data_IF_728518387991
#
_entry.id   IF_728518387991
#
_cell.length_a   1.000
_cell.length_b   1.000
_cell.length_c   1.000
_cell.angle_alpha   90.00
_cell.angle_beta   90.00
_cell.angle_gamma   90.00
#
_symmetry.space_group_name_H-M   'P 1'
#
loop_
_entity.id
_entity.type
_entity.pdbx_description
1 polymer ?
#
# COMPACT_ATOMS: atom_id res chain seq x y z
N UNK A 1 -17.01 -30.31 -0.13
CA UNK A 1 -16.13 -31.70 -0.51
C UNK A 1 -15.13 -30.95 -1.00
N UNK A 2 -14.13 -31.87 -1.30
CA UNK A 2 -12.22 -31.47 -1.63
C UNK A 2 -12.93 -31.16 -3.78
N UNK A 3 -13.92 -31.72 -4.11
CA UNK A 3 -14.15 -31.10 -5.51
C UNK A 3 -14.99 -29.64 -5.32
N UNK A 4 -15.57 -29.64 -5.07
CA UNK A 4 -16.38 -27.74 -4.23
C UNK A 4 -15.35 -27.09 -4.02
N UNK A 5 -14.27 -27.42 -3.45
CA UNK A 5 -13.15 -25.94 -2.95
C UNK A 5 -11.86 -26.40 -4.34
N UNK A 6 -11.73 -27.49 -5.12
CA UNK A 6 -11.14 -27.42 -6.32
C UNK A 6 -11.97 -26.41 -7.66
N UNK A 7 -13.21 -26.20 -7.31
CA UNK A 7 -14.17 -25.52 -8.59
C UNK A 7 -14.07 -23.63 -8.20
N UNK A 8 -13.98 -24.10 -6.71
CA UNK A 8 -14.34 -22.50 -6.42
C UNK A 8 -12.49 -22.06 -6.51
N UNK A 9 -11.16 -22.62 -6.12
CA UNK A 9 -10.22 -22.22 -6.51
C UNK A 9 -10.13 -21.77 -8.30
N UNK A 10 -10.26 -22.58 -9.28
CA UNK A 10 -10.39 -23.00 -10.34
C UNK A 10 -11.31 -21.26 -10.95
N UNK A 11 -12.33 -21.00 -10.50
CA UNK A 11 -12.92 -19.99 -10.82
C UNK A 11 -11.81 -18.31 -10.55
N UNK A 12 -11.19 -18.68 -9.25
CA UNK A 12 -10.30 -17.59 -9.18
C UNK A 12 -9.20 -17.29 -10.48
N UNK A 13 -8.79 -18.55 -10.71
CA UNK A 13 -7.92 -18.83 -11.44
C UNK A 13 -8.52 -18.32 -12.91
N UNK A 14 -9.62 -18.45 -13.74
CA UNK A 14 -10.36 -17.95 -14.68
C UNK A 14 -10.07 -16.95 -14.44
N UNK A 15 -10.90 -15.95 -13.72
CA UNK A 15 -10.75 -14.34 -13.54
C UNK A 15 -9.50 -14.48 -13.64
N UNK A 16 -8.55 -14.48 -13.06
CA UNK A 16 -7.09 -14.21 -12.91
C UNK A 16 -6.73 -14.05 -14.23
N UNK A 17 -6.82 -15.10 -15.72
CA UNK A 17 -6.84 -15.17 -17.20
C UNK A 17 -7.56 -14.11 -17.53
N UNK A 18 -8.46 -13.48 -17.49
CA UNK A 18 -10.14 -12.75 -17.59
C UNK A 18 -10.95 -13.61 -18.39
N UNK A 19 -10.87 -14.73 -18.06
CA UNK A 19 -12.45 -15.64 -18.31
C UNK A 19 -13.59 -15.71 -17.17
N UNK A 20 -14.17 -13.88 -17.69
CA UNK A 20 -15.04 -14.03 -16.51
C UNK A 20 -16.48 -14.95 -16.71
N UNK A 21 -16.62 -15.01 -17.70
CA UNK A 21 -17.64 -15.91 -18.76
C UNK A 21 -17.80 -17.20 -17.83
N UNK A 22 -16.89 -17.55 -18.32
CA UNK A 22 -16.32 -19.01 -17.99
C UNK A 22 -16.44 -19.46 -16.06
N UNK A 23 -15.71 -18.14 -15.61
CA UNK A 23 -16.12 -18.29 -13.93
C UNK A 23 -17.15 -18.07 -13.26
N UNK A 24 -18.24 -17.13 -14.12
CA UNK A 24 -19.77 -17.17 -14.12
C UNK A 24 -20.41 -18.51 -14.15
N UNK A 25 -19.78 -19.06 -14.85
CA UNK A 25 -20.69 -20.52 -15.52
C UNK A 25 -20.33 -21.22 -14.53
N UNK A 26 -19.22 -21.73 -13.99
CA UNK A 26 -18.94 -22.49 -12.91
C UNK A 26 -19.38 -22.39 -11.72
N UNK A 27 -19.15 -20.81 -11.82
CA UNK A 27 -19.86 -20.38 -9.97
C UNK A 27 -21.16 -20.59 -9.70
N UNK A 28 -22.11 -20.47 -10.91
CA UNK A 28 -23.47 -20.85 -11.11
C UNK A 28 -23.98 -22.37 -10.98
N UNK A 29 -22.71 -23.11 -11.54
CA UNK A 29 -23.06 -24.31 -11.38
C UNK A 29 -22.88 -24.98 -9.77
N UNK A 30 -21.59 -24.42 -9.37
CA UNK A 30 -21.85 -24.74 -7.72
C UNK A 30 -22.46 -24.03 -7.07
N UNK A 31 -23.49 -23.28 -7.10
CA UNK A 31 -24.59 -23.03 -6.50
C UNK A 31 -25.86 -23.69 -6.69
N UNK A 32 -26.14 -24.82 -7.76
CA UNK A 32 -26.88 -25.80 -7.51
C UNK A 32 -26.81 -26.94 -6.96
N UNK A 33 -25.86 -27.06 -6.16
CA UNK A 33 -25.45 -28.22 -5.30
C UNK A 33 -26.28 -27.47 -4.09
N UNK A 34 -26.53 -28.61 -3.06
CA UNK A 34 -26.69 -27.94 -1.45
C UNK A 34 -25.38 -27.86 -0.78
N UNK A 35 -25.06 -27.02 -0.07
CA UNK A 35 -24.15 -26.52 0.90
C UNK A 35 -24.66 -25.89 1.68
N UNK A 36 -24.19 -25.72 3.23
CA UNK A 36 -24.26 -24.21 3.64
C UNK A 36 -24.96 -23.02 3.38
N UNK A 37 -25.49 -22.18 4.33
CA UNK A 37 -25.51 -20.71 4.38
C UNK A 37 -24.45 -20.26 4.01
N UNK A 38 -23.03 -20.73 4.90
CA UNK A 38 -21.90 -19.53 5.01
C UNK A 38 -20.95 -20.29 3.62
N UNK A 39 -21.31 -21.16 3.18
CA UNK A 39 -20.20 -21.68 2.25
C UNK A 39 -21.37 -20.79 0.74
N UNK A 40 -22.81 -20.71 1.02
CA UNK A 40 -23.16 -20.50 -0.49
C UNK A 40 -23.14 -18.78 -0.38
N UNK A 41 -23.53 -18.46 0.96
CA UNK A 41 -22.71 -16.61 0.58
C UNK A 41 -21.24 -15.95 0.08
N UNK A 42 -20.29 -17.56 0.95
CA UNK A 42 -18.98 -17.24 -0.12
C UNK A 42 -19.23 -17.49 -1.46
N UNK A 43 -19.54 -18.54 -2.23
CA UNK A 43 -19.50 -18.76 -3.82
C UNK A 43 -20.24 -17.56 -4.14
N UNK A 44 -21.39 -16.75 -3.70
CA UNK A 44 -22.19 -15.64 -4.20
C UNK A 44 -21.11 -14.77 -4.13
N UNK A 45 -20.46 -13.98 -3.29
CA UNK A 45 -19.51 -13.26 -3.11
C UNK A 45 -18.10 -13.70 -4.53
N UNK A 46 -17.85 -14.66 -4.52
CA UNK A 46 -16.90 -15.11 -5.58
C UNK A 46 -17.45 -14.81 -7.33
N UNK A 47 -19.28 -15.03 -7.05
CA UNK A 47 -19.55 -14.69 -8.28
C UNK A 47 -20.25 -13.16 -8.75
N UNK A 48 -20.13 -12.57 -7.40
CA UNK A 48 -19.93 -10.98 -8.11
C UNK A 48 -18.88 -10.00 -8.66
N UNK A 49 -17.76 -10.89 -7.98
CA UNK A 49 -16.48 -9.92 -8.59
C UNK A 49 -16.35 -10.86 -10.26
N UNK A 50 -17.20 -12.18 -10.32
CA UNK A 50 -16.73 -12.77 -11.61
C UNK A 50 -17.69 -11.66 -12.47
N UNK A 51 -18.87 -11.69 -12.37
CA UNK A 51 -20.11 -10.87 -12.71
C UNK A 51 -19.74 -9.36 -13.37
N UNK A 52 -19.09 -8.81 -11.88
CA UNK A 52 -18.51 -7.44 -12.17
C UNK A 52 -17.64 -7.52 -13.30
N UNK A 53 -16.39 -8.36 -13.30
CA UNK A 53 -15.70 -8.43 -14.53
C UNK A 53 -16.02 -8.45 -15.78
N UNK A 54 -17.25 -9.09 -15.94
CA UNK A 54 -18.03 -9.57 -17.00
C UNK A 54 -19.04 -8.65 -17.82
N UNK A 55 -18.72 -7.24 -16.70
CA UNK A 55 -19.33 -6.04 -16.83
C UNK A 55 -21.17 -6.16 -16.42
N UNK A 56 -21.80 -7.50 -16.00
CA UNK A 56 -23.09 -7.67 -15.64
C UNK A 56 -23.53 -7.25 -13.79
N UNK A 57 -23.30 -5.42 -13.75
CA UNK A 57 -23.09 -4.74 -12.68
C UNK A 57 -24.51 -5.53 -11.88
N UNK A 58 -25.68 -4.95 -12.76
CA UNK A 58 -27.03 -5.44 -12.09
C UNK A 58 -27.01 -6.86 -11.38
N UNK A 59 -26.68 -7.90 -11.92
CA UNK A 59 -26.55 -9.18 -11.31
C UNK A 59 -25.13 -9.13 -9.98
N UNK A 60 -24.67 -8.77 -10.76
CA UNK A 60 -23.70 -8.43 -9.52
C UNK A 60 -24.54 -7.91 -8.39
N UNK A 61 -24.65 -6.81 -8.34
CA UNK A 61 -25.37 -6.21 -7.23
C UNK A 61 -26.45 -6.97 -6.45
N UNK A 62 -27.38 -7.60 -6.98
CA UNK A 62 -28.22 -9.03 -6.42
C UNK A 62 -27.60 -9.98 -5.99
N UNK A 63 -26.45 -10.17 -6.37
CA UNK A 63 -25.98 -11.30 -5.65
C UNK A 63 -25.06 -11.10 -4.71
N UNK A 64 -24.48 -9.94 -4.59
CA UNK A 64 -23.71 -8.97 -3.11
C UNK A 64 -25.33 -9.26 -2.19
N UNK A 65 -26.04 -8.78 -2.14
CA UNK A 65 -27.55 -8.65 -1.56
C UNK A 65 -27.96 -10.26 -0.83
N UNK A 66 -28.25 -10.84 -1.92
CA UNK A 66 -28.14 -12.70 -1.08
C UNK A 66 -27.10 -13.10 -0.64
N UNK A 67 -25.80 -12.81 -1.17
CA UNK A 67 -24.50 -12.87 -0.37
C UNK A 67 -24.81 -12.85 1.33
N UNK A 68 -25.05 -11.49 1.44
CA UNK A 68 -25.62 -10.51 2.91
C UNK A 68 -26.50 -11.13 3.90
N UNK A 69 -27.40 -11.93 2.86
CA UNK A 69 -28.60 -11.93 3.70
C UNK A 69 -28.41 -13.78 4.19
N UNK A 70 -27.93 -14.35 3.55
CA UNK A 70 -27.64 -15.60 3.56
C UNK A 70 -26.61 -15.90 4.88
N UNK A 71 -25.61 -14.85 4.58
CA UNK A 71 -24.40 -14.92 5.44
C UNK A 71 -25.24 -14.87 7.12
N UNK A 72 -26.15 -13.61 7.29
CA UNK A 72 -26.44 -13.45 8.72
C UNK A 72 -27.59 -13.84 9.19
N UNK A 73 -28.32 -15.07 7.83
CA UNK A 73 -29.03 -16.66 8.42
C UNK A 73 -28.41 -17.77 8.97
N UNK A 74 -27.06 -17.62 8.74
CA UNK A 74 -26.11 -18.54 8.41
C UNK A 74 -26.07 -19.05 10.31
N UNK A 75 -25.86 -20.12 10.69
CA UNK A 75 -25.85 -20.91 11.95
C UNK A 75 -24.62 -20.04 12.32
N UNK A 76 -24.20 -19.67 13.56
CA UNK A 76 -23.05 -19.30 14.10
C UNK A 76 -21.55 -20.60 14.08
N UNK A 77 -20.33 -20.64 13.15
CA UNK A 77 -19.94 -21.11 13.14
C UNK A 77 -18.28 -20.81 12.75
N UNK A 78 -17.06 -21.26 12.87
CA UNK A 78 -16.12 -20.75 12.34
C UNK A 78 -16.27 -20.58 11.02
N UNK A 79 -17.20 -21.45 10.04
CA UNK A 79 -16.87 -21.19 8.58
C UNK A 79 -17.76 -19.94 8.22
N UNK A 80 -18.77 -19.28 9.05
CA UNK A 80 -19.81 -17.91 8.82
C UNK A 80 -18.48 -16.48 9.49
N UNK A 81 -18.12 -17.10 9.92
CA UNK A 81 -17.12 -16.23 11.09
C UNK A 81 -15.94 -15.53 10.03
N UNK A 82 -15.44 -16.80 8.92
CA UNK A 82 -14.07 -16.70 8.04
C UNK A 82 -14.93 -15.53 7.22
N UNK A 83 -16.34 -16.53 6.59
CA UNK A 83 -16.75 -15.81 5.27
C UNK A 83 -16.84 -14.58 5.94
N UNK A 84 -17.39 -13.96 6.76
CA UNK A 84 -18.00 -12.75 7.57
C UNK A 84 -16.47 -11.54 7.29
N UNK A 85 -15.68 -12.33 7.70
CA UNK A 85 -14.15 -11.58 7.76
C UNK A 85 -13.98 -11.21 5.72
N UNK A 86 -14.04 -11.82 5.29
CA UNK A 86 -13.78 -11.96 3.81
C UNK A 86 -14.55 -11.06 3.05
N UNK A 87 -16.35 -10.86 3.75
CA UNK A 87 -17.07 -9.76 3.08
C UNK A 87 -16.88 -8.48 3.88
N UNK A 88 -15.86 -8.45 5.07
CA UNK A 88 -15.63 -7.48 5.30
C UNK A 88 -14.38 -6.36 4.85
N UNK A 89 -13.90 -8.12 4.43
CA UNK A 89 -12.49 -7.26 3.79
C UNK A 89 -13.14 -6.36 2.32
N UNK A 90 -13.56 -7.42 1.14
CA UNK A 90 -14.20 -6.50 0.44
C UNK A 90 -14.73 -5.46 0.57
N UNK A 91 -15.50 -4.92 1.26
CA UNK A 91 -15.85 -3.95 2.12
C UNK A 91 -15.48 -2.74 2.67
N UNK A 92 -14.04 -3.15 2.63
CA UNK A 92 -12.82 -1.80 3.26
C UNK A 92 -13.05 -2.21 4.78
N UNK A 93 -13.70 -3.18 5.17
CA UNK A 93 -13.93 -2.85 6.85
C UNK A 93 -12.73 -3.55 7.22
N UNK A 94 -11.75 -3.53 7.80
CA UNK A 94 -10.87 -4.08 7.82
C UNK A 94 -10.48 -4.70 9.46
N UNK A 95 -10.50 -3.61 10.18
CA UNK A 95 -10.56 -3.62 11.55
C UNK A 95 -12.08 -4.49 11.85
N UNK A 96 -12.98 -4.53 11.53
CA UNK A 96 -13.73 -5.43 11.86
C UNK A 96 -13.72 -6.88 11.68
N UNK A 97 -13.35 -6.96 9.89
CA UNK A 97 -12.70 -8.58 9.29
C UNK A 97 -11.79 -8.66 10.64
N UNK A 98 -10.52 -8.00 11.02
CA UNK A 98 -9.81 -8.52 11.72
C UNK A 98 -10.32 -9.04 13.24
N UNK A 99 -11.15 -8.25 13.70
CA UNK A 99 -11.81 -8.81 15.40
C UNK A 99 -12.34 -9.50 14.82
N UNK A 100 -13.04 -10.32 13.66
CA UNK A 100 -14.20 -11.17 13.50
C UNK A 100 -13.53 -12.44 13.44
N UNK A 101 -11.76 -12.84 12.71
CA UNK A 101 -10.85 -13.46 12.53
C UNK A 101 -10.16 -14.01 13.80
N UNK A 102 -9.80 -12.85 14.86
CA UNK A 102 -9.41 -13.25 15.88
C UNK A 102 -10.62 -13.94 17.03
N UNK A 103 -11.90 -13.50 16.71
CA UNK A 103 -12.91 -14.53 17.40
C UNK A 103 -13.06 -15.92 17.13
N UNK A 104 -12.48 -16.29 15.48
CA UNK A 104 -12.49 -17.48 14.69
C UNK A 104 -11.14 -18.28 15.68
N UNK A 105 -10.11 -17.67 15.06
CA UNK A 105 -8.90 -18.69 15.38
C UNK A 105 -8.60 -19.51 16.14
N UNK A 106 -9.75 -19.15 17.61
CA UNK A 106 -9.47 -20.01 18.66
C UNK A 106 -10.15 -21.40 18.46
N UNK A 107 -10.99 -20.73 17.44
CA UNK A 107 -12.28 -22.23 17.39
C UNK A 107 -11.61 -23.26 16.42
N UNK A 108 -10.53 -23.54 15.71
CA UNK A 108 -9.91 -23.80 14.53
C UNK A 108 -8.75 -25.02 15.04
N UNK A 109 -8.97 -26.17 15.00
CA UNK A 109 -8.38 -27.25 14.99
C UNK A 109 -7.85 -27.63 14.22
N UNK A 110 -7.90 -27.65 12.80
CA UNK A 110 -7.51 -27.57 11.62
C UNK A 110 -6.13 -26.94 11.16
N UNK A 111 -4.81 -27.58 11.07
CA UNK A 111 -3.74 -26.60 10.94
C UNK A 111 -3.55 -25.56 9.98
N UNK A 112 -3.92 -26.25 8.60
CA UNK A 112 -3.77 -25.53 7.48
C UNK A 112 -5.08 -24.62 7.39
N UNK A 113 -6.17 -24.66 7.87
CA UNK A 113 -7.00 -23.74 7.41
C UNK A 113 -6.55 -22.85 9.14
N UNK A 114 -6.31 -22.88 10.48
CA UNK A 114 -5.10 -22.47 11.27
C UNK A 114 -4.68 -21.01 10.55
N UNK A 115 -3.35 -21.88 9.64
CA UNK A 115 -2.56 -21.49 9.16
C UNK A 115 -3.02 -19.96 8.21
N UNK A 116 -3.99 -20.15 7.23
CA UNK A 116 -4.70 -19.82 5.95
C UNK A 116 -5.73 -18.46 7.04
N UNK A 117 -6.28 -18.69 8.19
CA UNK A 117 -7.09 -17.96 9.04
C UNK A 117 -5.66 -16.95 10.15
N UNK A 118 -4.47 -17.20 9.85
CA UNK A 118 -3.50 -16.10 9.96
C UNK A 118 -3.39 -15.09 9.39
N UNK A 119 -2.89 -16.01 8.08
CA UNK A 119 -2.16 -15.19 6.88
C UNK A 119 -3.69 -14.01 6.60
N UNK A 120 -4.59 -14.46 6.70
CA UNK A 120 -5.95 -13.21 6.48
C UNK A 120 -5.94 -12.54 7.94
N UNK A 121 -5.49 -12.93 9.02
CA UNK A 121 -5.64 -11.98 10.10
C UNK A 121 -4.25 -10.72 9.66
N UNK A 122 -2.86 -11.25 9.36
CA UNK A 122 -2.12 -10.50 9.05
C UNK A 122 -2.03 -9.23 8.09
N UNK A 123 -2.76 -9.98 6.68
CA UNK A 123 -3.83 -9.17 5.68
C UNK A 123 -4.40 -7.58 6.26
N UNK A 124 -5.53 -8.67 7.16
CA UNK A 124 -6.44 -7.29 7.75
C UNK A 124 -5.83 -6.86 8.45
N UNK A 125 -4.60 -6.76 9.11
CA UNK A 125 -3.77 -5.88 10.41
C UNK A 125 -3.12 -4.93 9.59
N UNK A 126 -2.36 -5.16 8.27
CA UNK A 126 -1.91 -4.71 7.53
C UNK A 126 -2.89 -3.51 6.76
N UNK A 127 -4.05 -3.73 6.11
CA UNK A 127 -4.86 -2.75 5.89
C UNK A 127 -5.73 -2.32 6.93
N UNK A 128 -5.65 -2.32 8.20
CA UNK A 128 -6.06 -1.51 9.36
C UNK A 128 -4.97 -0.93 10.24
N UNK A 129 -3.88 -0.87 9.28
CA UNK A 129 -2.40 -0.23 9.97
C UNK A 129 -2.26 -0.77 11.65
N UNK A 130 -2.75 -2.16 11.31
CA UNK A 130 -1.67 -2.71 13.31
C UNK A 130 -0.50 -3.68 12.66
N UNK A 131 0.72 -2.80 12.86
CA UNK A 131 2.05 -2.79 12.03
C UNK A 131 2.60 -4.30 12.54
N UNK A 132 2.60 -4.56 14.18
CA UNK A 132 3.01 -5.46 15.00
C UNK A 132 2.03 -6.81 14.69
N UNK A 133 0.69 -6.92 14.56
CA UNK A 133 -0.26 -7.98 14.16
C UNK A 133 0.35 -8.66 12.72
N UNK A 134 1.02 -7.89 12.02
CA UNK A 134 1.13 -8.46 10.89
C UNK A 134 2.56 -9.37 10.63
N UNK A 135 3.01 -8.99 11.74
CA UNK A 135 4.70 -9.86 11.46
C UNK A 135 4.53 -10.80 12.60
N UNK A 136 3.71 -10.92 13.55
CA UNK A 136 3.01 -11.80 14.95
C UNK A 136 2.36 -13.05 13.92
N UNK A 137 1.26 -12.75 13.16
CA UNK A 137 0.21 -13.68 12.26
C UNK A 137 1.06 -14.34 11.17
N UNK A 138 1.86 -13.42 10.66
CA UNK A 138 2.53 -14.43 9.75
C UNK A 138 3.79 -15.34 9.87
N UNK A 139 4.29 -15.04 10.66
CA UNK A 139 5.38 -15.67 11.64
C UNK A 139 4.74 -16.97 12.33
N UNK A 140 3.60 -16.75 13.16
CA UNK A 140 2.94 -17.90 13.81
C UNK A 140 2.35 -18.79 12.95
N UNK A 141 2.08 -18.26 11.49
CA UNK A 141 1.26 -19.31 10.23
C UNK A 141 2.47 -19.95 9.75
N UNK A 142 3.64 -19.29 9.22
CA UNK A 142 5.01 -20.08 8.94
C UNK A 142 5.22 -21.46 10.19
N UNK A 143 5.23 -21.30 11.03
CA UNK A 143 5.37 -22.39 12.02
C UNK A 143 4.43 -23.69 11.62
N UNK A 144 3.34 -23.47 11.18
CA UNK A 144 1.92 -24.11 11.13
C UNK A 144 2.85 -25.40 9.79
N UNK A 145 3.66 -24.76 9.10
CA UNK A 145 4.48 -25.67 8.13
C UNK A 145 3.50 -25.93 6.71
N UNK A 146 2.85 -24.67 6.88
CA UNK A 146 1.34 -24.84 5.69
C UNK A 146 2.21 -24.87 4.06
N UNK A 147 1.22 -25.02 3.49
CA UNK A 147 1.37 -25.12 1.89
C UNK A 147 2.32 -24.31 1.51
N UNK A 148 2.48 -24.24 -0.24
CA UNK A 148 3.24 -23.33 -0.79
C UNK A 148 2.98 -22.08 -1.02
N UNK A 149 1.53 -21.62 -1.39
CA UNK A 149 0.63 -20.82 -1.34
C UNK A 149 0.79 -19.72 0.06
N UNK A 150 0.16 -20.37 0.86
CA UNK A 150 -0.24 -19.86 2.28
C UNK A 150 1.52 -19.58 2.74
N UNK A 151 2.63 -20.51 2.44
CA UNK A 151 4.09 -20.20 2.81
C UNK A 151 4.36 -18.69 2.26
N UNK A 152 4.12 -18.93 1.04
CA UNK A 152 4.61 -17.63 0.12
C UNK A 152 3.78 -16.53 0.57
N UNK A 153 2.38 -16.20 1.13
CA UNK A 153 2.10 -15.46 1.14
C UNK A 153 2.53 -14.56 3.03
N UNK A 154 2.62 -15.75 3.54
CA UNK A 154 3.04 -15.14 5.01
C UNK A 154 4.43 -14.97 5.20
N UNK A 155 5.35 -15.38 4.21
CA UNK A 155 6.80 -14.82 3.89
C UNK A 155 6.36 -12.95 3.24
N UNK A 156 5.76 -13.04 2.47
CA UNK A 156 5.26 -11.40 1.60
C UNK A 156 4.36 -10.38 2.63
N UNK A 157 3.81 -10.57 3.61
CA UNK A 157 3.27 -10.37 4.78
C UNK A 157 4.06 -9.69 6.22
N UNK A 158 5.27 -10.90 6.34
CA UNK A 158 6.24 -10.27 6.98
C UNK A 158 7.31 -9.53 6.28
N UNK A 159 7.91 -9.84 5.58
CA UNK A 159 8.37 -8.64 4.73
C UNK A 159 7.52 -7.31 4.33
N UNK A 160 6.20 -7.10 4.40
CA UNK A 160 5.86 -6.16 4.63
C UNK A 160 5.75 -5.82 6.20
N UNK A 161 5.36 -6.53 6.95
CA UNK A 161 5.73 -6.09 8.52
C UNK A 161 6.47 -5.78 9.20
N UNK A 162 7.85 -6.19 9.04
CA UNK A 162 8.97 -5.82 9.27
C UNK A 162 9.93 -4.41 8.53
N UNK A 163 9.33 -4.33 6.98
CA UNK A 163 9.28 -3.17 6.38
C UNK A 163 8.93 -2.23 7.03
N UNK A 164 7.38 -2.22 7.18
CA UNK A 164 6.92 -0.74 7.70
C UNK A 164 7.55 -0.51 9.50
N UNK A 165 7.78 -1.39 10.23
CA UNK A 165 8.87 -1.16 11.15
C UNK A 165 10.13 -0.12 10.90
N UNK A 166 10.67 -0.50 9.92
CA UNK A 166 11.88 -0.24 9.41
C UNK A 166 12.95 -1.06 9.70
N UNK A 167 12.32 -2.53 9.95
CA UNK A 167 13.67 -3.45 10.09
C UNK A 167 13.62 -4.17 8.64
N UNK A 168 14.48 -3.55 7.74
CA UNK A 168 14.72 -3.93 6.62
C UNK A 168 15.23 -5.07 6.21
N UNK A 169 16.64 -5.30 7.95
CA UNK A 169 16.91 -6.90 7.17
C UNK A 169 16.24 -7.88 7.23
N UNK A 170 15.42 -8.07 8.29
CA UNK A 170 14.47 -9.03 8.21
C UNK A 170 13.35 -8.75 7.00
N UNK A 171 13.00 -8.06 6.24
CA UNK A 171 12.07 -7.53 5.37
C UNK A 171 12.81 -7.99 4.42
N UNK A 172 13.83 -8.20 3.72
CA UNK A 172 14.92 -8.40 2.88
C UNK A 172 15.02 -10.00 3.19
N UNK A 173 15.25 -10.71 4.13
CA UNK A 173 15.14 -12.20 4.48
C UNK A 173 13.78 -12.64 4.27
N UNK A 174 12.94 -11.82 4.14
CA UNK A 174 11.49 -12.85 4.38
C UNK A 174 11.44 -12.54 2.15
N UNK A 175 11.30 -11.72 1.73
CA UNK A 175 11.54 -11.27 0.59
C UNK A 175 12.53 -12.31 -0.12
N UNK A 176 13.33 -12.60 0.26
CA UNK A 176 14.39 -13.38 -0.41
C UNK A 176 13.86 -14.70 -0.34
N UNK A 177 13.11 -15.36 0.98
CA UNK A 177 12.96 -16.95 1.12
C UNK A 177 11.36 -16.78 0.13
N UNK A 178 10.28 -15.82 0.36
CA UNK A 178 9.32 -15.81 -1.10
C UNK A 178 10.04 -15.81 -2.20
N UNK A 179 11.00 -15.35 -2.95
CA UNK A 179 12.14 -15.34 -3.86
C UNK A 179 12.37 -16.42 -4.43
N UNK A 180 12.50 -17.60 -3.34
CA UNK A 180 13.31 -18.95 -3.50
C UNK A 180 12.65 -19.89 -3.27
N UNK A 181 10.98 -19.55 -2.81
CA UNK A 181 10.12 -20.59 -3.22
C UNK A 181 9.17 -20.55 -4.29
N UNK A 182 9.17 -19.20 -4.81
CA UNK A 182 8.60 -19.12 -6.11
C UNK A 182 9.52 -19.03 -7.09
N UNK A 183 10.99 -19.36 -7.47
CA UNK A 183 11.65 -19.70 -8.20
C UNK A 183 12.21 -21.41 -8.41
N UNK A 184 11.57 -21.89 -7.00
CA UNK A 184 11.17 -23.46 -7.36
C UNK A 184 10.06 -24.17 -8.34
N UNK A 185 8.79 -23.15 -7.67
CA UNK A 185 7.44 -23.19 -8.35
C UNK A 185 7.66 -22.87 -9.97
N UNK A 186 8.57 -22.09 -10.73
CA UNK A 186 8.70 -21.41 -11.72
C UNK A 186 7.87 -20.90 -12.10
N UNK A 187 7.22 -20.14 -11.77
CA UNK A 187 6.22 -18.85 -11.54
C UNK A 187 6.84 -17.26 -12.14
N UNK A 188 6.99 -17.03 -13.32
CA UNK A 188 7.99 -15.93 -13.87
C UNK A 188 7.12 -15.19 -13.52
N UNK A 189 5.93 -14.76 -13.18
CA UNK A 189 4.98 -13.51 -12.83
C UNK A 189 5.57 -13.35 -11.08
N UNK A 190 5.75 -14.44 -10.88
CA UNK A 190 5.45 -14.36 -9.15
C UNK A 190 6.93 -14.00 -8.69
N UNK A 191 8.03 -14.40 -9.27
CA UNK A 191 9.31 -13.89 -9.18
C UNK A 191 9.45 -12.65 -9.58
N UNK A 192 8.88 -12.18 -10.76
CA UNK A 192 9.29 -10.85 -10.64
C UNK A 192 8.47 -9.55 -10.29
N UNK A 193 7.48 -10.27 -8.96
CA UNK A 193 6.88 -9.32 -7.80
C UNK A 193 7.46 -9.28 -7.09
N UNK A 194 7.97 -10.86 -6.39
CA UNK A 194 9.08 -11.03 -5.34
C UNK A 194 10.28 -9.48 -5.94
N UNK A 195 11.18 -9.43 -7.04
CA UNK A 195 11.97 -8.87 -7.83
C UNK A 195 11.87 -7.23 -7.26
N UNK A 196 10.53 -7.20 -7.83
CA UNK A 196 9.75 -5.25 -7.40
C UNK A 196 9.82 -5.22 -5.73
N UNK A 197 9.64 -6.40 -4.94
CA UNK A 197 9.58 -6.02 -3.66
C UNK A 197 10.93 -5.91 -2.94
N UNK A 198 11.88 -6.95 -3.21
CA UNK A 198 13.42 -6.65 -3.37
C UNK A 198 13.60 -5.19 -3.33
N UNK A 199 14.05 -4.64 -4.89
CA UNK A 199 13.88 -3.47 -5.46
C UNK A 199 13.17 -2.32 -3.98
N UNK A 200 12.32 -2.29 -3.85
CA UNK A 200 11.34 -1.84 -2.36
C UNK A 200 12.63 -1.18 -1.38
N UNK A 201 13.25 -2.51 -1.08
CA UNK A 201 14.14 -2.56 0.30
C UNK A 201 15.71 -2.05 -0.12
N UNK A 202 16.00 -2.41 -1.75
CA UNK A 202 17.54 -1.40 -2.08
C UNK A 202 17.10 -0.19 -1.88
N UNK A 203 16.18 0.34 -2.50
CA UNK A 203 15.84 2.11 -2.52
C UNK A 203 15.80 2.36 -1.17
N UNK A 204 14.77 1.88 -0.40
CA UNK A 204 14.77 2.24 1.14
C UNK A 204 16.18 2.12 1.80
N UNK A 205 16.81 1.35 1.00
CA UNK A 205 18.15 1.35 2.42
C UNK A 205 19.10 2.39 1.48
N UNK A 206 18.62 3.19 0.62
CA UNK A 206 19.37 3.97 -0.30
C UNK A 206 19.88 3.86 -1.49
N UNK A 207 19.75 1.90 -1.79
CA UNK A 207 20.30 1.53 -3.17
C UNK A 207 19.62 1.87 -4.44
N UNK A 208 19.10 2.97 -4.96
CA UNK A 208 18.32 3.45 -5.65
C UNK A 208 18.91 2.87 -7.32
N UNK A 209 20.16 3.02 -7.33
CA UNK A 209 20.66 2.20 -8.53
C UNK A 209 20.58 0.97 -8.50
N UNK A 210 20.48 0.28 -7.42
CA UNK A 210 20.20 -1.58 -7.33
C UNK A 210 18.34 -1.82 -7.52
N UNK A 211 17.92 -0.82 -7.26
CA UNK A 211 16.59 -0.83 -7.22
C UNK A 211 16.06 -0.98 -8.58
N UNK A 212 16.64 0.44 -9.58
CA UNK A 212 16.02 0.44 -10.70
C UNK A 212 17.03 -0.83 -11.43
N UNK A 213 17.91 -1.75 -11.07
CA UNK A 213 18.50 -2.57 -12.15
C UNK A 213 17.71 -3.95 -11.84
N UNK A 214 17.06 -4.17 -10.59
CA UNK A 214 16.41 -5.46 -9.98
C UNK A 214 14.93 -4.87 -10.43
N UNK A 215 14.08 -4.20 -10.93
CA UNK A 215 12.82 -3.62 -11.66
C UNK A 215 13.28 -3.61 -12.94
N UNK A 216 14.19 -3.39 -14.33
CA UNK A 216 14.41 -3.80 -15.38
C UNK A 216 14.59 -5.32 -15.33
N UNK A 217 15.39 -5.96 -14.95
CA UNK A 217 15.23 -7.67 -14.38
C UNK A 217 13.80 -8.20 -14.81
N UNK A 218 13.12 -7.47 -13.67
CA UNK A 218 11.63 -8.32 -13.25
C UNK A 218 10.83 -7.99 -14.00
N UNK A 219 10.78 -6.78 -15.28
CA UNK A 219 9.91 -6.21 -15.91
C UNK A 219 9.92 -6.84 -17.28
N UNK A 220 11.17 -7.45 -17.66
CA UNK A 220 11.85 -8.41 -19.26
C UNK A 220 11.64 -9.59 -18.41
N UNK A 221 11.50 -10.01 -16.85
CA UNK A 221 10.76 -11.75 -16.76
C UNK A 221 9.48 -11.68 -17.18
N UNK A 222 8.43 -10.91 -16.75
CA UNK A 222 7.01 -11.05 -16.84
C UNK A 222 6.68 -9.40 -17.96
N UNK A 223 5.44 -10.13 -18.23
CA UNK A 223 4.85 -8.36 -18.82
C UNK A 223 3.63 -8.37 -17.95
N UNK A 224 2.63 -9.64 -17.48
CA UNK A 224 1.91 -9.21 -15.97
C UNK A 224 2.20 -8.31 -15.15
N UNK A 225 3.31 -8.71 -14.18
CA UNK A 225 3.61 -7.65 -13.10
C UNK A 225 4.28 -6.65 -13.33
N UNK A 226 4.94 -6.27 -14.94
CA UNK A 226 4.97 -4.75 -15.08
C UNK A 226 4.60 -4.00 -14.07
N UNK A 227 3.50 -3.56 -13.88
CA UNK A 227 2.28 -2.57 -13.32
C UNK A 227 2.96 -2.51 -11.87
N UNK A 228 3.28 -3.20 -10.78
CA UNK A 228 3.66 -3.85 -9.57
C UNK A 228 5.07 -3.16 -9.35
N UNK A 229 6.15 -3.58 -11.09
CA UNK A 229 7.63 -2.72 -11.06
C UNK A 229 7.61 -1.29 -11.59
N UNK A 230 6.12 -1.19 -12.16
CA UNK A 230 6.76 0.72 -12.69
C UNK A 230 6.22 1.47 -11.44
N UNK A 231 5.31 0.87 -10.38
CA UNK A 231 5.30 1.41 -9.10
C UNK A 231 6.29 2.15 -8.61
N UNK A 232 7.26 0.63 -8.42
CA UNK A 232 8.44 0.86 -7.47
C UNK A 232 10.09 1.93 -8.59
N UNK A 233 9.62 1.85 -9.86
CA UNK A 233 10.53 2.65 -11.00
C UNK A 233 9.70 4.03 -10.64
N UNK A 234 8.65 4.39 -11.13
CA UNK A 234 8.49 5.67 -10.56
C UNK A 234 8.39 6.25 -8.91
N UNK A 235 8.86 5.29 -7.57
CA UNK A 235 9.30 5.77 -6.49
C UNK A 235 10.64 5.80 -6.44
N UNK A 236 11.66 5.09 -7.16
CA UNK A 236 13.07 5.80 -7.85
C UNK A 236 13.41 7.04 -8.38
N UNK A 237 12.20 6.81 -9.55
CA UNK A 237 12.40 8.01 -10.08
C UNK A 237 12.03 9.50 -9.22
N UNK A 238 11.11 9.52 -8.51
CA UNK A 238 10.79 10.55 -7.54
C UNK A 238 11.61 10.87 -6.54
N UNK A 239 12.83 9.72 -5.74
CA UNK A 239 13.94 9.51 -5.19
C UNK A 239 14.85 10.67 -5.45
N UNK A 240 15.10 10.16 -6.88
CA UNK A 240 16.20 10.83 -8.16
C UNK A 240 15.44 12.54 -8.60
N UNK A 241 14.45 13.03 -8.26
CA UNK A 241 13.99 14.28 -8.55
C UNK A 241 13.58 14.26 -10.25
N UNK A 242 13.78 13.36 -11.06
CA UNK A 242 13.42 12.88 -12.18
C UNK A 242 11.35 12.94 -12.76
N UNK A 243 10.57 14.14 -11.96
CA UNK A 243 9.07 14.02 -11.94
C UNK A 243 8.61 13.48 -13.26
N UNK A 244 9.25 14.19 -14.27
CA UNK A 244 8.54 14.10 -15.64
C UNK A 244 8.84 13.04 -16.04
N UNK A 245 9.90 12.14 -15.74
CA UNK A 245 10.25 10.76 -16.04
C UNK A 245 9.33 9.54 -15.81
N UNK A 246 8.85 10.34 -14.19
CA UNK A 246 7.97 9.24 -13.53
C UNK A 246 6.43 9.61 -13.76
N UNK A 247 5.93 11.17 -14.24
CA UNK A 247 4.92 10.89 -14.95
C UNK A 247 4.83 10.29 -16.46
N UNK A 248 5.73 10.25 -17.31
CA UNK A 248 5.67 9.30 -18.14
C UNK A 248 5.07 8.28 -17.97
N UNK A 249 5.79 7.50 -16.78
CA UNK A 249 6.23 6.42 -16.74
C UNK A 249 4.18 5.91 -15.68
N UNK A 250 3.80 6.52 -15.16
CA UNK A 250 2.82 6.63 -14.90
C UNK A 250 1.43 6.82 -15.65
N UNK A 251 1.83 7.62 -16.55
CA UNK A 251 0.88 7.36 -17.65
C UNK A 251 1.08 5.93 -18.49
N UNK A 252 2.24 5.40 -18.85
CA UNK A 252 2.21 4.29 -19.32
C UNK A 252 1.68 3.02 -18.61
N UNK A 253 1.73 3.02 -17.57
CA UNK A 253 1.03 2.10 -16.57
C UNK A 253 -0.55 2.58 -16.78
N UNK A 254 -0.97 3.59 -16.63
CA UNK A 254 -2.15 3.75 -17.07
C UNK A 254 -2.78 3.39 -18.51
N UNK A 255 -2.15 2.79 -19.34
CA UNK A 255 -2.37 2.39 -20.67
C UNK A 255 -1.72 1.04 -21.15
N UNK A 256 -1.49 0.19 -19.92
CA UNK A 256 -1.02 -0.86 -19.79
C UNK A 256 -2.57 -1.66 -19.37
N UNK A 257 -2.77 -3.17 -20.22
CA UNK A 257 -3.97 -3.70 -19.69
C UNK A 257 -4.53 -3.70 -18.03
N UNK A 258 -5.57 -3.35 -17.81
CA UNK A 258 -6.16 -3.31 -16.16
C UNK A 258 -5.81 -4.94 -15.76
N UNK A 259 -6.28 -4.78 -14.10
CA UNK A 259 -5.36 -5.59 -13.34
C UNK A 259 -7.04 -6.92 -13.30
N UNK A 260 -6.57 -8.00 -13.33
CA UNK A 260 -7.99 -9.05 -13.90
C UNK A 260 -8.44 -9.34 -12.73
N UNK A 261 -8.46 -8.23 -11.67
CA UNK A 261 -9.57 -8.12 -10.58
C UNK A 261 -10.19 -6.43 -10.38
N UNK A 262 -11.24 -6.58 -10.35
CA UNK A 262 -11.71 -5.29 -10.93
C UNK A 262 -11.66 -4.08 -9.46
N UNK A 263 -12.09 -5.28 -8.26
CA UNK A 263 -11.33 -4.45 -6.73
C UNK A 263 -9.91 -4.36 -6.51
N UNK A 264 -8.84 -5.20 -7.21
CA UNK A 264 -7.47 -4.28 -7.10
C UNK A 264 -7.41 -3.55 -8.12
N UNK A 265 -7.90 -3.67 -9.64
CA UNK A 265 -7.93 -2.54 -10.47
C UNK A 265 -8.09 -0.59 -9.49
N UNK A 266 -9.45 -1.07 -9.37
CA UNK A 266 -9.72 0.21 -8.21
C UNK A 266 -8.64 0.94 -7.29
N UNK A 267 -8.56 -0.05 -6.50
CA UNK A 267 -7.13 0.09 -5.48
C UNK A 267 -6.01 0.61 -6.13
N UNK A 268 -5.57 0.28 -7.18
CA UNK A 268 -3.95 0.62 -8.01
C UNK A 268 -4.57 2.14 -8.38
N UNK A 269 -6.18 2.35 -8.71
CA UNK A 269 -6.12 3.56 -9.83
C UNK A 269 -5.95 4.74 -8.51
N UNK A 270 -6.25 4.10 -7.21
CA UNK A 270 -6.45 4.84 -5.77
C UNK A 270 -4.84 5.10 -5.82
N UNK A 271 -3.96 4.17 -6.01
CA UNK A 271 -2.67 4.78 -5.29
C UNK A 271 -1.78 5.30 -6.13
N UNK A 272 -1.84 5.21 -7.95
CA UNK A 272 -1.88 5.88 -8.63
C UNK A 272 -2.45 7.43 -9.24
N UNK A 273 -3.24 7.45 -8.59
CA UNK A 273 -4.08 8.90 -8.48
C UNK A 273 -3.24 9.83 -7.27
N UNK A 274 -2.77 9.20 -6.12
CA UNK A 274 -1.76 10.11 -4.97
C UNK A 274 -0.58 10.08 -5.33
N UNK A 275 0.23 9.18 -6.16
CA UNK A 275 1.41 9.82 -7.03
C UNK A 275 1.33 10.57 -8.30
N UNK A 276 0.04 10.59 -8.84
CA UNK A 276 -0.29 12.10 -9.78
C UNK A 276 0.11 13.05 -9.03
N UNK A 277 -0.87 13.44 -8.19
CA UNK A 277 -0.86 14.82 -7.13
C UNK A 277 0.52 15.29 -6.67
N UNK A 278 0.85 14.44 -6.07
CA UNK A 278 2.22 14.73 -5.57
C UNK A 278 3.23 15.22 -6.86
N UNK A 279 3.45 14.20 -7.89
CA UNK A 279 4.14 14.63 -9.17
C UNK A 279 3.72 15.98 -9.83
N UNK A 280 2.50 16.35 -10.03
CA UNK A 280 1.95 17.72 -10.47
C UNK A 280 2.15 18.80 -9.66
N UNK A 281 2.16 18.52 -8.30
CA UNK A 281 2.52 19.47 -7.54
C UNK A 281 4.20 19.84 -7.46
N UNK A 282 4.91 18.83 -7.78
CA UNK A 282 6.30 18.70 -8.20
C UNK A 282 7.00 19.59 -9.23
N UNK A 283 6.04 19.36 -10.23
CA UNK A 283 6.27 19.86 -11.73
C UNK A 283 6.08 21.36 -11.65
N UNK A 284 5.61 21.93 -10.28
CA UNK A 284 5.01 23.42 -10.35
C UNK A 284 3.53 23.38 -11.05
N UNK A 285 2.54 22.62 -10.78
CA UNK A 285 1.35 22.32 -11.52
C UNK A 285 0.12 22.24 -10.37
N UNK A 286 0.22 23.03 -9.33
CA UNK A 286 -0.22 23.05 -8.07
C UNK A 286 -2.09 23.36 -8.21
N UNK A 287 -2.63 24.07 -8.98
CA UNK A 287 -4.09 24.01 -9.29
C UNK A 287 -4.52 22.96 -10.09
N UNK A 288 -3.78 22.31 -10.84
CA UNK A 288 -3.78 20.59 -11.53
C UNK A 288 -3.96 19.62 -10.30
N UNK A 289 -3.27 19.53 -9.43
CA UNK A 289 -2.12 18.84 -8.29
C UNK A 289 -3.83 18.96 -7.36
N UNK A 290 -4.40 20.26 -7.57
CA UNK A 290 -5.72 20.33 -6.55
C UNK A 290 -6.37 19.63 -7.00
N UNK A 291 -7.07 19.58 -8.44
CA UNK A 291 -8.48 19.11 -9.19
C UNK A 291 -8.45 17.77 -8.93
N UNK A 292 -6.89 17.20 -8.79
CA UNK A 292 -6.68 15.46 -9.05
C UNK A 292 -7.05 15.39 -7.55
N UNK A 293 -6.32 15.76 -6.57
CA UNK A 293 -6.40 15.67 -4.83
C UNK A 293 -8.17 15.48 -4.80
N UNK A 294 -8.86 16.38 -5.22
CA UNK A 294 -10.46 16.54 -4.92
C UNK A 294 -10.87 15.38 -5.66
N UNK A 295 -10.77 14.97 -6.89
CA UNK A 295 -10.87 13.78 -7.23
C UNK A 295 -10.94 12.16 -6.78
N UNK A 296 -9.21 11.94 -6.03
CA UNK A 296 -9.25 10.89 -4.77
C UNK A 296 -9.86 11.08 -3.90
N UNK A 297 -10.22 12.38 -3.47
CA UNK A 297 -10.80 12.05 -1.96
C UNK A 297 -12.03 12.12 -1.86
N UNK A 298 -12.90 12.24 -3.18
CA UNK A 298 -14.31 11.92 -3.95
C UNK A 298 -14.69 10.29 -3.56
N UNK A 299 -13.47 9.91 -3.98
CA UNK A 299 -13.53 8.29 -4.16
C UNK A 299 -13.33 7.22 -2.73
N UNK A 300 -12.79 8.10 -1.73
CA UNK A 300 -12.54 7.54 -0.63
C UNK A 300 -13.63 7.54 0.80
N UNK A 301 -14.38 6.37 0.52
CA UNK A 301 -15.20 6.04 1.18
C UNK A 301 -15.47 5.78 2.87
N UNK A 302 -14.25 5.20 3.32
CA UNK A 302 -14.27 4.29 4.43
C UNK A 302 -12.64 4.58 5.03
N UNK A 303 -11.45 4.53 4.12
CA UNK A 303 -10.57 4.58 4.59
C UNK A 303 -10.09 5.95 5.42
N UNK A 304 -9.51 5.39 6.76
CA UNK A 304 -9.47 6.60 7.18
C UNK A 304 -7.57 6.59 7.29
N UNK A 305 -6.85 6.10 6.82
CA UNK A 305 -5.59 5.88 6.54
C UNK A 305 -5.12 6.93 5.22
N UNK A 306 -6.29 6.43 4.00
CA UNK A 306 -5.99 6.97 2.75
C UNK A 306 -6.29 8.32 2.79
N UNK A 307 -7.62 8.84 3.87
CA UNK A 307 -8.23 9.83 3.84
C UNK A 307 -7.13 11.16 4.50
N UNK A 308 -6.41 10.52 5.63
CA UNK A 308 -5.56 11.67 6.24
C UNK A 308 -4.21 11.63 5.02
N UNK A 309 -3.84 10.81 4.20
CA UNK A 309 -2.69 11.05 3.65
C UNK A 309 -2.90 11.79 2.51
N UNK A 310 -4.40 11.88 1.80
CA UNK A 310 -4.58 13.00 0.67
C UNK A 310 -5.21 14.37 1.34
N UNK A 311 -5.68 14.64 2.27
CA UNK A 311 -5.42 15.40 3.19
C UNK A 311 -3.91 16.33 3.69
N UNK A 312 -3.46 15.37 3.97
CA UNK A 312 -2.17 16.02 4.47
C UNK A 312 -1.57 16.52 3.11
N UNK A 313 -1.43 15.61 1.86
CA UNK A 313 -0.53 16.47 0.34
C UNK A 313 -1.94 17.33 -0.29
N UNK A 314 -3.41 17.42 0.40
CA UNK A 314 -3.70 18.79 0.20
C UNK A 314 -3.22 20.16 0.91
N UNK A 315 -3.00 19.82 2.29
CA UNK A 315 -2.81 20.86 3.09
C UNK A 315 -1.23 21.67 2.12
N UNK A 316 0.01 20.54 1.40
CA UNK A 316 0.87 20.76 0.96
C UNK A 316 0.58 21.86 -0.49
N UNK A 317 -0.35 21.70 -1.29
CA UNK A 317 -1.17 21.63 -2.25
C UNK A 317 -1.36 23.59 -1.97
N UNK A 318 -2.42 23.86 -0.93
CA UNK A 318 -2.87 24.52 -0.90
C UNK A 318 -1.90 25.75 -0.12
N UNK A 319 -0.50 25.33 0.56
CA UNK A 319 0.60 25.96 1.00
C UNK A 319 1.58 26.43 -0.51
N UNK A 320 1.46 25.85 -1.34
CA UNK A 320 1.84 26.29 -2.74
C UNK A 320 1.36 27.36 -3.63
N UNK A 321 -0.43 27.08 -3.23
CA UNK A 321 -1.28 28.10 -3.37
C UNK A 321 -1.15 29.41 -2.68
N UNK A 322 -0.55 29.47 -1.72
CA UNK A 322 -0.56 30.89 -0.65
C UNK A 322 -2.33 30.70 0.05
N UNK A 323 -2.84 29.43 -0.15
CA UNK A 323 -4.03 29.64 0.67
C UNK A 323 -4.15 28.91 2.34
N UNK A 324 -3.70 29.86 2.66
CA UNK A 324 -3.07 29.82 4.01
C UNK A 324 -3.60 29.60 4.93
N UNK A 325 -5.23 30.43 5.31
CA UNK A 325 -6.02 29.97 6.05
C UNK A 325 -6.75 28.49 5.99
N UNK A 326 -7.03 28.53 4.80
CA UNK A 326 -7.29 26.86 4.75
C UNK A 326 -6.26 25.62 4.94
N UNK A 327 -5.13 25.75 4.40
CA UNK A 327 -4.27 24.86 5.03
C UNK A 327 -3.99 24.99 6.55
N UNK A 328 -3.60 26.45 7.39
CA UNK A 328 -4.05 26.13 8.98
C UNK A 328 -5.05 25.29 9.65
N UNK A 329 -6.50 25.13 8.96
CA UNK A 329 -7.28 24.82 9.66
C UNK A 329 -7.57 23.60 9.18
N UNK A 330 -7.13 22.86 8.00
CA UNK A 330 -6.90 21.34 7.43
C UNK A 330 -5.49 20.74 8.45
N UNK A 331 -4.72 21.37 8.88
CA UNK A 331 -3.62 21.10 9.44
C UNK A 331 -4.05 21.06 10.76
N UNK A 332 -4.92 21.67 11.01
CA UNK A 332 -5.72 21.53 12.60
C UNK A 332 -6.56 20.08 12.77
N UNK A 333 -7.26 20.17 11.77
CA UNK A 333 -8.12 18.82 11.45
C UNK A 333 -7.27 17.29 11.28
N UNK A 334 -6.12 17.93 11.40
CA UNK A 334 -5.47 16.41 10.96
C UNK A 334 -4.67 15.97 12.38
N UNK A 335 -4.13 17.15 13.33
CA UNK A 335 -3.71 16.96 14.08
C UNK A 335 -4.71 16.42 15.18
N UNK A 336 -6.19 16.62 15.16
CA UNK A 336 -6.65 16.14 16.10
C UNK A 336 -7.26 14.47 15.85
N UNK A 337 -6.81 14.22 14.42
CA UNK A 337 -7.28 12.43 14.11
C UNK A 337 -5.70 12.21 14.04
N UNK A 338 -4.27 12.27 14.28
CA UNK A 338 -3.04 11.87 14.37
C UNK A 338 -3.57 10.74 16.10
N UNK A 339 -3.83 11.12 16.95
CA UNK A 339 -3.56 10.12 17.84
C UNK A 339 -4.08 8.87 17.28
N UNK A 340 -5.28 8.45 16.40
CA UNK A 340 -5.97 7.36 16.32
C UNK A 340 -5.09 6.47 15.57
N UNK A 341 -4.32 7.02 14.69
CA UNK A 341 -2.75 6.61 13.80
C UNK A 341 -1.34 6.35 14.23
N UNK A 342 -1.53 6.31 15.41
CA UNK A 342 0.21 6.20 16.18
C UNK A 342 0.71 5.21 16.02
N UNK A 343 0.14 3.88 15.74
CA UNK A 343 0.92 2.56 15.43
C UNK A 343 1.28 2.20 13.99
N UNK A 344 1.10 3.44 13.14
CA UNK A 344 1.38 3.31 10.88
C UNK A 344 2.88 4.34 11.28
N UNK A 345 3.47 3.85 11.71
CA UNK A 345 4.63 4.43 11.57
C UNK A 345 5.20 4.92 9.83
N UNK A 346 4.95 4.21 8.98
CA UNK A 346 5.35 4.59 7.88
C UNK A 346 4.02 5.83 7.21
N UNK A 347 3.32 5.86 7.66
CA UNK A 347 2.04 6.89 7.48
C UNK A 347 2.49 8.03 8.25
N UNK A 348 2.65 7.93 9.15
CA UNK A 348 3.20 9.14 10.04
C UNK A 348 4.69 10.08 9.45
N UNK A 349 5.84 9.19 9.24
CA UNK A 349 6.60 9.69 8.36
C UNK A 349 6.42 10.79 7.50
N UNK A 350 5.66 10.13 6.59
CA UNK A 350 4.95 10.54 5.63
C UNK A 350 4.58 11.95 5.26
N UNK A 351 2.87 11.82 6.76
CA UNK A 351 2.15 13.12 6.93
C UNK A 351 3.14 13.75 7.48
N UNK A 352 4.21 13.80 8.67
CA UNK A 352 5.30 14.64 9.20
C UNK A 352 6.09 16.02 7.97
N UNK A 353 6.53 14.68 7.20
CA UNK A 353 7.41 15.13 6.42
C UNK A 353 6.82 16.36 5.48
N UNK A 354 5.61 15.64 4.70
CA UNK A 354 4.45 17.07 4.52
C UNK A 354 3.80 17.96 4.92
N UNK A 355 3.63 17.70 5.90
CA UNK A 355 3.22 19.10 6.62
C UNK A 355 4.61 20.04 7.54
N UNK A 356 5.44 19.22 7.63
CA UNK A 356 6.60 20.24 7.46
C UNK A 356 6.72 21.03 6.69
N UNK A 357 7.08 20.43 5.44
CA UNK A 357 7.00 21.15 4.22
C UNK A 357 6.37 22.10 3.58
N UNK A 358 5.42 21.69 4.16
CA UNK A 358 3.64 22.89 3.66
C UNK A 358 4.19 24.21 4.68
N UNK A 359 4.34 24.03 6.02
CA UNK A 359 4.70 24.93 6.92
C UNK A 359 5.65 26.02 6.76
N UNK A 360 6.82 25.07 6.24
CA UNK A 360 7.83 26.11 5.55
C UNK A 360 7.54 26.89 3.98
N UNK A 361 6.70 26.67 3.36
CA UNK A 361 5.89 27.15 1.82
C UNK A 361 4.96 28.37 2.58
N UNK A 362 4.54 28.26 4.00
CA UNK A 362 3.66 29.00 4.71
C UNK A 362 4.12 30.10 5.46
N UNK A 363 6.03 30.18 5.48
CA UNK A 363 6.65 31.02 6.49
C UNK A 363 6.49 31.16 7.78
N UNK A 364 6.09 29.47 8.21
CA UNK A 364 6.45 29.35 9.51
C UNK A 364 7.11 28.17 9.83
N UNK A 365 8.73 28.76 9.86
CA UNK A 365 9.61 27.79 9.88
C UNK A 365 9.79 26.74 11.56
N UNK A 366 9.48 27.67 12.22
CA UNK A 366 9.70 27.13 13.87
C UNK A 366 8.59 26.12 13.81
N UNK A 367 7.03 26.01 13.46
CA UNK A 367 6.47 24.77 13.25
C UNK A 367 6.27 23.95 12.69
N UNK A 368 7.59 24.40 11.47
CA UNK A 368 8.13 23.12 10.26
C UNK A 368 9.17 22.43 11.25
N UNK A 369 9.93 23.15 11.91
CA UNK A 369 10.78 22.49 12.68
C UNK A 369 10.33 21.38 13.70
N UNK A 370 9.17 21.43 14.25
CA UNK A 370 8.35 20.57 15.37
C UNK A 370 8.01 19.30 14.36
N UNK A 371 7.25 19.28 13.35
CA UNK A 371 6.73 18.14 12.39
C UNK A 371 8.05 17.35 11.99
N UNK A 372 9.47 18.25 11.51
CA UNK A 372 10.75 17.50 11.31
C UNK A 372 11.49 16.79 12.39
N UNK A 373 11.10 17.49 13.79
CA UNK A 373 11.70 15.95 14.98
C UNK A 373 10.45 15.66 15.15
N UNK A 374 9.33 15.27 15.14
CA UNK A 374 8.33 14.37 15.14
C UNK A 374 8.83 12.77 14.02
N UNK A 375 9.20 13.72 12.74
CA UNK A 375 9.63 13.09 11.65
C UNK A 375 10.82 11.85 12.03
N UNK A 376 11.91 12.68 12.87
CA UNK A 376 13.30 12.25 13.31
C UNK A 376 12.97 11.40 14.10
N UNK A 377 11.87 11.32 15.36
CA UNK A 377 11.70 10.58 16.45
C UNK A 377 11.52 9.36 15.98
N UNK A 378 11.10 9.32 14.70
CA UNK A 378 9.87 7.90 14.17
C UNK A 378 11.49 7.06 13.42
N UNK A 379 12.33 7.50 13.54
CA UNK A 379 13.88 6.91 12.93
C UNK A 379 13.67 6.68 10.94
N UNK A 380 12.98 7.80 10.38
CA UNK A 380 12.84 7.39 8.85
C UNK A 380 14.01 6.36 8.36
N UNK A 381 13.68 5.70 7.46
CA UNK A 381 14.56 4.67 6.56
C UNK A 381 16.06 5.68 6.04
N UNK A 382 17.04 5.23 5.40
CA UNK A 382 18.01 5.61 5.25
C UNK A 382 17.42 6.60 4.13
N UNK A 383 16.68 6.31 3.01
CA UNK A 383 16.66 7.04 1.86
C UNK A 383 15.21 8.30 2.16
N UNK A 384 15.46 8.40 3.73
CA UNK A 384 14.82 9.99 4.05
C UNK A 384 14.89 10.57 5.04
N UNK A 385 16.52 10.33 5.09
CA UNK A 385 17.48 10.95 5.45
C UNK A 385 17.54 12.06 5.35
N UNK A 386 18.40 12.67 4.34
CA UNK A 386 18.56 13.49 3.52
C UNK A 386 17.60 14.34 2.93
N UNK A 387 16.44 14.26 3.29
CA UNK A 387 14.88 15.02 3.37
C UNK A 387 15.44 15.48 4.41
N UNK A 388 15.43 14.76 5.50
CA UNK A 388 14.99 15.86 6.81
C UNK A 388 15.96 16.25 7.32
N UNK A 389 17.33 16.16 6.18
CA UNK A 389 18.16 17.26 7.17
C UNK A 389 18.36 18.32 6.33
N UNK A 390 17.35 18.28 4.99
CA UNK A 390 17.50 19.09 3.81
C UNK A 390 16.69 20.31 4.57
N UNK A 391 15.46 19.63 4.72
CA UNK A 391 13.89 21.03 5.12
C UNK A 391 14.26 21.51 6.69
N UNK A 392 14.90 20.82 6.87
CA UNK A 392 15.58 21.57 8.46
C UNK A 392 16.20 22.09 8.44
N UNK A 393 17.58 22.28 7.23
CA UNK A 393 18.58 23.35 6.92
C UNK A 393 18.07 24.61 6.41
N UNK A 394 17.07 24.46 5.71
CA UNK A 394 15.76 25.46 4.87
C UNK A 394 15.57 26.36 5.79
N UNK A 395 14.74 25.28 7.18
CA UNK A 395 14.12 26.36 8.08
C UNK A 395 14.96 26.91 9.22
N UNK A 396 16.22 26.32 9.59
CA UNK A 396 17.14 26.96 9.91
C UNK A 396 17.96 28.80 8.91
N UNK A 397 17.92 28.19 8.09
CA UNK A 397 17.97 29.45 7.02
C UNK A 397 17.07 30.44 6.92
N UNK A 398 15.54 29.95 6.60
CA UNK A 398 14.74 31.19 6.94
C UNK A 398 14.42 31.55 8.68
N UNK A 399 15.34 30.87 9.54
CA UNK A 399 15.61 31.96 11.21
C UNK A 399 16.61 32.40 11.17
N UNK A 400 17.35 32.90 10.14
CA UNK A 400 18.62 33.03 9.86
C UNK A 400 19.77 32.70 10.56
N UNK A 401 19.72 31.79 10.62
CA UNK A 401 20.78 30.62 11.19
C UNK A 401 21.13 29.48 10.02
N UNK A 402 22.23 30.97 9.38
CA UNK A 402 22.93 30.22 8.00
C UNK A 402 23.86 28.62 8.86
N UNK A 403 24.67 28.94 9.96
CA UNK A 403 25.94 28.09 10.14
C UNK A 403 24.97 26.73 10.42
N UNK A 404 23.93 26.83 11.40
CA UNK A 404 23.42 25.34 11.54
C UNK A 404 22.33 24.95 10.23
N UNK A 405 21.98 25.57 9.62
CA UNK A 405 21.48 25.30 8.19
C UNK A 405 22.72 24.67 7.21
N UNK A 406 23.83 25.40 6.90
CA UNK A 406 25.04 24.53 6.27
C UNK A 406 25.39 23.27 7.09
N UNK A 407 25.47 23.45 8.51
CA UNK A 407 25.67 21.97 9.16
C UNK A 407 24.62 20.94 8.80
N UNK A 408 23.38 21.39 8.67
CA UNK A 408 22.05 20.28 8.13
C UNK A 408 22.82 19.89 6.24
N UNK A 409 22.63 20.79 5.56
CA UNK A 409 23.17 19.93 4.35
C UNK A 409 24.32 19.52 4.61
N UNK A 410 24.55 19.67 5.66
CA UNK A 410 26.24 19.02 4.96
C UNK A 410 25.74 17.53 5.23
N UNK A 411 25.14 17.48 6.21
CA UNK A 411 24.91 15.86 7.05
C UNK A 411 23.82 15.58 5.89
N UNK A 412 22.67 16.17 5.17
CA UNK A 412 22.22 15.40 4.00
C UNK A 412 23.47 14.64 3.15
N UNK A 413 24.53 15.34 2.96
CA UNK A 413 25.49 14.91 1.91
C UNK A 413 25.63 13.14 2.67
N UNK A 414 26.35 13.97 3.89
CA UNK A 414 27.50 12.85 4.33
C UNK A 414 26.62 11.70 4.84
N UNK A 415 25.38 11.12 4.45
CA UNK A 415 24.36 10.18 4.66
C UNK A 415 24.96 9.44 3.14
N UNK A 416 25.66 10.00 1.89
CA UNK A 416 26.04 8.92 1.02
C UNK A 416 24.94 8.76 -0.12
N UNK A 417 23.81 9.27 0.66
CA UNK A 417 22.66 8.58 -0.34
C UNK A 417 22.41 9.56 -1.44
N UNK A 418 22.33 9.76 -2.83
CA UNK A 418 22.29 10.40 -3.71
C UNK A 418 20.74 10.49 -4.13
N UNK A 419 19.61 10.88 -3.20
CA UNK A 419 18.34 11.39 -3.52
C UNK A 419 18.32 13.37 -4.25
N UNK A 420 17.31 13.49 -4.75
CA UNK A 420 17.28 14.57 -4.86
C UNK A 420 17.63 15.68 -3.47
N UNK A 421 17.02 15.61 -2.73
CA UNK A 421 17.57 16.62 -1.37
C UNK A 421 18.80 16.07 -1.02
N UNK A 422 19.73 15.34 -1.68
CA UNK A 422 21.11 15.32 -1.31
C UNK A 422 21.54 16.52 -2.59
N UNK A 423 20.82 16.10 -3.78
CA UNK A 423 21.56 17.86 -5.00
C UNK A 423 21.00 18.59 -4.30
N UNK A 424 20.09 18.67 -3.96
CA UNK A 424 19.68 20.54 -3.69
C UNK A 424 20.38 20.87 -2.20
N UNK A 425 20.68 20.08 -1.46
CA UNK A 425 21.80 20.10 -0.38
C UNK A 425 23.19 20.94 -0.95
N UNK A 426 23.60 20.26 -2.05
CA UNK A 426 24.92 20.63 -2.52
C UNK A 426 24.61 21.74 -3.24
N UNK A 427 23.30 22.18 -3.81
CA UNK A 427 22.93 23.96 -4.06
C UNK A 427 22.72 24.71 -3.18
N UNK A 428 22.30 24.51 -2.25
CA UNK A 428 22.23 25.28 -1.55
C UNK A 428 23.48 25.83 -0.90
N UNK A 429 24.23 24.88 -0.59
CA UNK A 429 25.71 25.06 0.36
C UNK A 429 26.77 25.95 -0.91
N UNK A 430 26.40 25.34 -2.47
CA UNK A 430 27.73 25.82 -3.34
C UNK A 430 27.00 27.47 -3.49
N UNK A 431 26.04 28.53 -3.26
CA UNK A 431 25.09 29.27 -3.51
C UNK A 431 24.62 29.31 -4.78
N UNK A 432 25.09 28.48 -5.30
CA UNK A 432 24.44 28.69 -7.13
C UNK A 432 22.78 28.51 -6.42
N UNK A 433 21.90 29.52 -7.11
CA UNK A 433 20.56 29.32 -7.55
C UNK A 433 20.05 28.70 -8.59
#
# INVERSE_FOLDING_TARGET
TVQGEARYRLSWLMMEKGNYEDAVTLLREMLKRRQSKATESNVRQRLTEALDGAGEHEAAEHERVCASELLDAAEESVEKLVVKASLLNTQQRYAEAYATLELALPKITNPALRAQTMVQLSLAAFESGKTEAIVRWGEEALTLQPDHTIRSLAHDLCGTGYASEGNLDEAERHRQLRLEIEQKAGDGDKIAECMARLATIKRRRGDIDGSMRLCSEARELSIVSRKSVYVEEIQCLKSRGQFSEAMETLEMVRRTQGFPMPSAQKRMETAYMSDEVVLRLEMGEPEIALVQNDKALAGVQNDTNTLLKYNAVRVLILAHLKRREEAEALIESIEKQLPAHLETRGLLIEIYAILGRALLDLAQPEKSLTYWEKYDALLPDPIGLPRGFYYRGLCYRALEDEEKARELFTQAIQTGIETYDTRLSRQALSGVK
#
